data_IF_310645319757
#
_entry.id   IF_310645319757
#
_cell.length_a   1.000
_cell.length_b   1.000
_cell.length_c   1.000
_cell.angle_alpha   90.00
_cell.angle_beta   90.00
_cell.angle_gamma   90.00
#
_symmetry.space_group_name_H-M   'P 1'
#
loop_
_entity.id
_entity.type
_entity.pdbx_description
1 polymer ?
#
# COMPACT_ATOMS: atom_id res chain seq x y z
N UNK A 1 15.61 15.53 -12.48
CA UNK A 1 16.02 14.80 -11.44
C UNK A 1 15.22 14.98 -10.29
N UNK A 2 14.53 13.79 -10.19
CA UNK A 2 13.43 12.84 -9.24
C UNK A 2 14.43 12.34 -8.14
N UNK A 3 14.55 12.98 -7.29
CA UNK A 3 15.20 12.45 -5.75
C UNK A 3 13.87 11.20 -5.31
N UNK A 4 14.29 9.86 -5.23
CA UNK A 4 13.45 9.12 -4.67
C UNK A 4 14.31 9.09 -2.96
N UNK A 5 13.53 9.96 -2.12
CA UNK A 5 13.99 9.72 -0.81
C UNK A 5 13.66 8.53 -0.27
N UNK A 6 14.90 7.57 -0.20
CA UNK A 6 14.75 6.20 0.05
C UNK A 6 15.61 6.18 1.15
N UNK A 7 15.56 6.57 2.41
CA UNK A 7 16.49 6.39 3.52
C UNK A 7 17.25 4.88 3.66
N UNK A 8 17.88 4.96 3.52
CA UNK A 8 19.29 3.66 3.33
C UNK A 8 20.05 4.30 3.67
N UNK A 9 20.64 3.81 5.18
CA UNK A 9 22.01 3.99 5.54
C UNK A 9 22.06 2.35 5.50
N UNK A 10 23.67 1.55 5.41
CA UNK A 10 24.12 0.41 4.80
C UNK A 10 25.43 0.31 5.40
N UNK A 11 25.38 -0.90 6.40
CA UNK A 11 26.41 -1.08 6.55
C UNK A 11 26.94 -2.92 6.34
N UNK A 12 27.05 -3.79 5.56
CA UNK A 12 27.77 -4.93 5.31
C UNK A 12 28.18 -5.86 6.67
N UNK A 13 27.24 -6.40 7.46
CA UNK A 13 27.88 -7.20 8.55
C UNK A 13 26.46 -8.29 8.95
N UNK A 14 26.64 -9.35 9.54
CA UNK A 14 25.70 -10.29 9.80
C UNK A 14 23.87 -9.68 9.70
N UNK A 15 23.32 -10.33 8.53
CA UNK A 15 21.42 -9.75 8.57
C UNK A 15 20.79 -9.61 9.77
N UNK A 16 21.55 -8.68 10.91
CA UNK A 16 20.32 -8.61 11.81
C UNK A 16 18.71 -7.95 11.10
N UNK A 17 18.12 -8.54 11.46
CA UNK A 17 16.81 -8.07 11.02
C UNK A 17 16.39 -6.74 11.45
N UNK A 18 15.98 -6.49 10.72
CA UNK A 18 15.82 -3.91 10.87
C UNK A 18 14.30 -4.18 11.32
N UNK A 19 13.45 -5.14 11.56
CA UNK A 19 11.92 -5.19 12.16
C UNK A 19 11.09 -6.07 10.74
N UNK A 20 9.74 -6.21 11.36
CA UNK A 20 8.47 -6.56 10.76
C UNK A 20 8.41 -5.85 10.18
N UNK A 21 7.32 -6.31 9.07
CA UNK A 21 6.65 -5.15 8.72
C UNK A 21 5.60 -5.76 7.48
N UNK A 22 4.54 -5.14 7.73
CA UNK A 22 3.29 -5.50 6.84
C UNK A 22 3.32 -4.43 5.57
N UNK A 23 3.48 -4.49 4.40
CA UNK A 23 3.64 -4.10 3.06
C UNK A 23 2.33 -4.36 2.32
N UNK A 24 1.92 -2.97 1.46
CA UNK A 24 0.55 -3.42 0.88
C UNK A 24 0.75 -3.65 -0.60
N UNK A 25 0.84 -4.33 -1.00
CA UNK A 25 1.03 -5.02 -2.37
C UNK A 25 -0.15 -5.57 -3.27
N UNK A 26 -0.42 -4.53 -3.92
CA UNK A 26 -1.16 -4.36 -5.45
C UNK A 26 -0.80 -5.67 -6.38
N UNK A 27 0.31 -5.77 -6.51
CA UNK A 27 0.87 -6.68 -7.82
C UNK A 27 1.27 -5.85 -8.80
N UNK A 28 1.22 -4.39 -8.72
CA UNK A 28 1.50 -3.37 -9.89
C UNK A 28 3.16 -3.73 -9.18
N UNK A 29 3.71 -2.67 -10.42
CA UNK A 29 5.47 -2.79 -10.67
C UNK A 29 5.78 -2.21 -9.11
N UNK A 30 5.55 -1.47 -8.91
CA UNK A 30 5.97 -0.17 -7.61
C UNK A 30 5.34 -1.23 -6.15
N UNK A 31 4.48 -1.91 -5.98
CA UNK A 31 4.52 -2.65 -5.02
C UNK A 31 4.96 -3.54 -4.79
N UNK A 32 5.54 -4.66 -6.09
CA UNK A 32 6.22 -5.42 -6.03
C UNK A 32 7.28 -4.71 -5.53
N UNK A 33 7.97 -3.63 -6.54
CA UNK A 33 9.44 -3.39 -6.02
C UNK A 33 9.41 -3.31 -4.87
N UNK A 34 8.77 -2.36 -4.18
CA UNK A 34 8.51 -2.31 -2.59
C UNK A 34 9.15 -3.37 -1.86
N UNK A 35 8.66 -4.48 -1.87
CA UNK A 35 8.36 -6.01 -1.64
C UNK A 35 9.67 -6.35 -1.34
N UNK A 36 10.18 -6.36 -2.66
CA UNK A 36 11.53 -7.18 -3.05
C UNK A 36 12.92 -6.18 -1.89
N UNK A 37 12.36 -4.65 -2.23
CA UNK A 37 13.25 -3.79 -1.86
C UNK A 37 13.02 -4.15 -0.25
N UNK A 38 11.80 -4.38 0.16
CA UNK A 38 12.70 -4.75 1.93
C UNK A 38 12.68 -5.79 3.07
N UNK A 39 12.68 -6.67 1.78
CA UNK A 39 13.85 -8.44 2.07
C UNK A 39 15.20 -7.68 1.94
N UNK A 40 15.62 -7.04 0.71
CA UNK A 40 16.78 -6.40 0.24
C UNK A 40 17.45 -5.87 1.39
N UNK A 41 16.93 -4.75 1.71
CA UNK A 41 17.09 -4.14 3.38
C UNK A 41 17.20 -5.18 4.50
N UNK A 42 17.10 -5.84 5.02
CA UNK A 42 16.78 -7.08 6.21
C UNK A 42 15.79 -6.68 6.64
N UNK A 43 14.52 -6.15 5.80
CA UNK A 43 13.10 -6.15 7.09
C UNK A 43 12.42 -7.88 6.52
N UNK A 44 11.61 -8.30 7.63
CA UNK A 44 10.76 -9.43 7.25
C UNK A 44 9.20 -8.75 7.14
N UNK A 45 8.98 -8.83 5.56
CA UNK A 45 7.94 -8.43 4.95
C UNK A 45 7.02 -9.60 5.29
N UNK A 46 5.50 -9.17 5.65
CA UNK A 46 4.17 -9.39 5.31
C UNK A 46 3.37 -9.07 4.76
N UNK A 47 2.97 -9.81 3.40
CA UNK A 47 2.33 -8.98 2.32
C UNK A 47 0.34 -9.40 2.50
N UNK A 48 0.07 -8.10 2.48
CA UNK A 48 -1.17 -7.92 2.34
C UNK A 48 -1.88 -7.31 0.71
N UNK A 49 -2.89 -7.40 0.37
CA UNK A 49 -3.17 -7.41 -1.02
C UNK A 49 -4.91 -6.86 -0.62
N UNK A 50 -5.74 -6.20 -1.40
CA UNK A 50 -7.23 -6.48 -1.38
C UNK A 50 -7.83 -6.35 -2.59
N UNK A 51 -9.07 -7.19 -2.35
CA UNK A 51 -9.80 -7.34 -3.21
C UNK A 51 -10.74 -6.80 -3.33
N UNK A 52 -10.85 -5.53 -4.11
CA UNK A 52 -12.09 -4.45 -3.79
C UNK A 52 -12.85 -4.37 -5.15
N UNK A 53 -12.78 -5.35 -5.91
CA UNK A 53 -13.62 -5.80 -7.38
C UNK A 53 -13.08 -4.68 -8.22
N UNK A 54 -11.96 -5.09 -8.39
CA UNK A 54 -11.26 -4.06 -9.36
C UNK A 54 -11.01 -4.60 -10.86
N UNK A 55 -11.39 -3.99 -12.15
CA UNK A 55 -10.84 -4.78 -13.28
C UNK A 55 -9.93 -5.82 -13.48
N UNK A 56 -9.10 -5.42 -12.95
CA UNK A 56 -7.61 -6.14 -13.22
C UNK A 56 -6.92 -6.83 -12.17
N UNK A 57 -8.13 -8.19 -11.94
CA UNK A 57 -8.02 -8.92 -10.89
C UNK A 57 -6.56 -9.96 -10.96
N UNK A 58 -6.44 -9.78 -12.06
CA UNK A 58 -4.69 -10.36 -12.19
C UNK A 58 -3.77 -10.06 -11.47
N UNK A 59 -3.97 -9.03 -10.78
CA UNK A 59 -2.75 -8.28 -10.52
C UNK A 59 -2.92 -8.62 -8.75
N UNK A 60 -3.56 -8.76 -8.33
CA UNK A 60 -3.54 -10.69 -6.98
C UNK A 60 -3.25 -11.42 -7.34
N UNK A 61 -3.10 -11.89 -8.48
CA UNK A 61 -2.20 -13.39 -8.94
C UNK A 61 -0.61 -12.69 -8.84
N UNK A 62 -0.25 -11.56 -10.00
CA UNK A 62 1.11 -11.20 -9.36
C UNK A 62 1.38 -10.78 -8.07
N UNK A 63 0.58 -10.47 -7.20
CA UNK A 63 0.64 -10.35 -5.49
C UNK A 63 1.40 -11.71 -4.66
N UNK A 64 0.30 -12.73 -5.25
CA UNK A 64 0.58 -13.69 -4.50
C UNK A 64 1.73 -14.55 -5.05
N UNK A 65 2.13 -14.42 -5.89
CA UNK A 65 3.05 -14.56 -6.68
C UNK A 65 4.59 -14.49 -6.31
N UNK A 66 4.75 -12.69 -6.08
CA UNK A 66 5.39 -11.97 -4.87
C UNK A 66 6.23 -12.51 -4.18
N UNK A 67 4.47 -13.27 -3.12
CA UNK A 67 4.79 -13.56 -1.83
C UNK A 67 5.77 -14.66 -1.95
N UNK A 68 5.20 -15.98 -3.04
CA UNK A 68 5.55 -16.95 -3.33
C UNK A 68 7.16 -16.88 -3.26
N UNK A 69 7.60 -16.17 -4.50
CA UNK A 69 9.11 -16.29 -4.27
C UNK A 69 10.15 -15.53 -3.34
N UNK A 70 9.51 -14.75 -2.96
CA UNK A 70 9.98 -13.99 -1.38
C UNK A 70 9.99 -15.04 -0.61
N UNK A 71 9.09 -15.96 -0.50
CA UNK A 71 8.98 -16.81 0.45
C UNK A 71 8.37 -16.24 2.20
N UNK A 72 7.27 -15.25 1.78
CA UNK A 72 6.75 -14.45 2.92
C UNK A 72 5.21 -15.13 3.07
N UNK A 73 4.53 -14.37 4.20
CA UNK A 73 3.29 -14.98 4.44
C UNK A 73 1.93 -13.89 3.35
N UNK A 74 1.30 -13.90 2.93
CA UNK A 74 0.58 -13.36 2.04
C UNK A 74 -0.57 -13.16 3.06
N UNK A 75 -1.47 -11.83 2.89
CA UNK A 75 -3.33 -11.83 2.85
C UNK A 75 -3.79 -11.39 2.30
N UNK A 76 -4.75 -11.57 1.35
CA UNK A 76 -5.94 -11.22 1.03
C UNK A 76 -6.96 -10.33 1.83
N UNK A 77 -7.51 -9.55 1.48
CA UNK A 77 -8.26 -9.26 2.48
C UNK A 77 -9.77 -8.60 1.51
N UNK A 78 -10.66 -9.28 1.28
CA UNK A 78 -11.84 -8.65 0.57
C UNK A 78 -12.90 -7.88 1.18
N UNK A 79 -12.24 -6.73 0.10
CA UNK A 79 -13.19 -5.41 0.55
C UNK A 79 -14.03 -4.90 -0.47
N UNK A 80 -14.62 -6.45 -1.02
CA UNK A 80 -15.95 -5.85 -1.95
C UNK A 80 -17.03 -5.50 -1.22
N UNK A 81 -17.43 -5.60 -0.18
CA UNK A 81 -18.48 -4.88 0.46
C UNK A 81 -18.64 -3.32 0.44
N UNK A 82 -17.41 -2.94 0.38
CA UNK A 82 -17.16 -1.20 0.18
C UNK A 82 -17.47 -0.79 -1.81
N UNK A 83 -17.70 -1.85 -2.09
CA UNK A 83 -17.92 -1.22 -3.51
C UNK A 83 -18.88 -0.46 -3.81
N UNK A 84 -19.75 -0.77 -2.88
CA UNK A 84 -21.32 0.15 -3.16
C UNK A 84 -21.11 1.08 -3.02
N UNK A 85 -20.14 1.75 -2.37
CA UNK A 85 -20.32 2.64 -1.18
C UNK A 85 -18.82 3.79 -2.20
N UNK A 86 -18.32 2.88 -3.01
CA UNK A 86 -17.13 3.75 -3.78
C UNK A 86 -17.55 3.53 -5.55
N UNK A 87 -18.66 3.53 -5.65
CA UNK A 87 -19.44 3.06 -7.08
C UNK A 87 -18.83 4.38 -8.06
N UNK A 88 -18.99 5.48 -7.96
CA UNK A 88 -18.49 6.55 -8.87
C UNK A 88 -16.89 6.26 -9.37
N UNK A 89 -16.19 5.50 -9.31
CA UNK A 89 -15.01 5.40 -9.58
C UNK A 89 -15.75 4.56 -11.37
N UNK A 90 -14.55 4.89 -11.96
CA UNK A 90 -14.45 3.55 -13.55
C UNK A 90 -13.68 2.81 -13.21
N UNK A 91 -12.96 2.27 -11.77
CA UNK A 91 -12.29 1.43 -11.86
C UNK A 91 -12.89 0.22 -10.81
N UNK A 92 -14.19 1.26 -10.85
CA UNK A 92 -14.88 0.19 -9.77
C UNK A 92 -16.36 -0.53 -10.63
N UNK A 93 -16.76 0.40 -11.35
CA UNK A 93 -18.01 0.63 -11.70
C UNK A 93 -17.83 0.06 -13.50
N UNK A 94 -18.44 -0.78 -14.12
CA UNK A 94 -18.40 -1.24 -15.41
C UNK A 94 -19.73 -0.35 -16.31
N UNK A 95 -19.87 0.74 -15.56
CA UNK A 95 -20.85 1.59 -15.94
C UNK A 95 -20.57 2.79 -16.40
N UNK A 96 -19.26 3.03 -16.01
CA UNK A 96 -18.53 4.12 -16.38
C UNK A 96 -17.20 3.83 -17.22
N UNK A 97 -16.75 4.28 -18.58
CA UNK A 97 -15.92 3.94 -19.34
C UNK A 97 -14.47 4.30 -18.87
N UNK A 98 -13.46 3.44 -18.68
CA UNK A 98 -12.24 4.40 -18.45
C UNK A 98 -11.46 4.75 -19.98
N UNK A 99 -11.36 6.07 -19.69
CA UNK A 99 -10.78 7.31 -20.60
C UNK A 99 -9.86 6.48 -21.35
N UNK A 100 -9.97 6.25 -23.08
CA UNK A 100 -8.57 6.46 -23.49
C UNK A 100 -8.18 7.01 -24.19
N UNK A 101 -6.99 7.71 -23.87
CA UNK A 101 -6.11 8.80 -24.17
C UNK A 101 -5.23 9.07 -22.96
N UNK A 102 -4.60 10.45 -23.49
CA UNK A 102 -3.37 11.23 -22.25
C UNK A 102 -3.78 11.90 -21.55
N UNK A 103 -3.26 11.72 -20.18
CA UNK A 103 -3.13 12.15 -19.28
C UNK A 103 -3.99 13.14 -19.18
N UNK A 104 -4.84 13.69 -18.79
CA UNK A 104 -5.94 14.81 -18.77
C UNK A 104 -6.34 15.16 -17.18
N UNK A 105 -6.38 16.17 -16.48
CA UNK A 105 -6.30 16.00 -15.00
C UNK A 105 -7.96 15.33 -14.46
N UNK A 106 -9.05 15.77 -15.91
CA UNK A 106 -10.57 15.61 -15.73
C UNK A 106 -10.90 13.93 -15.67
N UNK A 107 -9.60 13.55 -16.98
CA UNK A 107 -10.43 12.01 -17.15
C UNK A 107 -9.84 11.37 -15.96
N UNK A 108 -8.25 11.55 -15.32
CA UNK A 108 -8.39 10.94 -14.29
C UNK A 108 -8.97 11.11 -13.00
N UNK A 109 -10.12 11.63 -12.86
CA UNK A 109 -10.78 12.11 -11.53
C UNK A 109 -12.06 11.44 -11.35
N UNK A 110 -12.18 10.47 -12.89
CA UNK A 110 -13.17 9.33 -12.50
C UNK A 110 -12.20 8.02 -12.49
N UNK A 111 -11.27 7.32 -12.55
CA UNK A 111 -10.49 6.71 -11.76
C UNK A 111 -10.29 6.81 -10.42
N UNK A 112 -10.32 7.60 -9.45
CA UNK A 112 -10.37 8.02 -7.94
C UNK A 112 -11.29 6.96 -7.15
N UNK A 113 -10.76 6.34 -6.87
CA UNK A 113 -12.05 5.99 -5.34
C UNK A 113 -11.59 6.22 -4.12
N UNK A 114 -12.46 7.06 -4.04
CA UNK A 114 -12.21 8.01 -2.69
C UNK A 114 -11.80 6.85 -1.35
N UNK A 115 -10.75 7.65 -0.90
CA UNK A 115 -10.36 7.18 0.73
C UNK A 115 -9.56 5.58 0.35
N UNK A 116 -9.46 5.42 -0.34
CA UNK A 116 -8.77 3.75 -0.76
C UNK A 116 -7.76 3.45 -0.02
N UNK A 117 -6.49 4.36 -0.33
CA UNK A 117 -5.32 4.28 0.71
C UNK A 117 -5.17 4.44 2.14
N UNK A 118 -6.31 5.43 2.61
CA UNK A 118 -6.54 5.47 3.70
C UNK A 118 -7.68 4.31 4.68
N UNK A 119 -8.36 3.35 3.82
CA UNK A 119 -8.47 2.22 3.98
C UNK A 119 -7.38 1.32 4.22
N UNK A 120 -6.71 0.84 3.68
CA UNK A 120 -5.97 0.26 2.98
C UNK A 120 -4.46 0.16 3.94
N UNK A 121 -4.38 1.54 4.29
CA UNK A 121 -3.50 1.62 5.52
C UNK A 121 -3.87 1.63 6.94
N UNK A 122 -5.16 1.85 6.69
CA UNK A 122 -5.48 1.20 8.40
C UNK A 122 -6.28 0.24 8.51
N UNK A 123 -6.23 -0.95 7.47
CA UNK A 123 -6.90 -2.26 7.37
C UNK A 123 -4.98 -3.14 7.38
N UNK A 124 -4.24 -2.52 7.21
CA UNK A 124 -2.86 -2.61 7.07
C UNK A 124 -1.75 -2.54 8.56
N UNK A 125 -2.49 -1.39 9.02
CA UNK A 125 -1.75 -1.12 10.50
C UNK A 125 -2.61 -1.84 11.79
N UNK A 126 -3.97 -2.38 11.62
CA UNK A 126 -4.96 -3.13 12.52
C UNK A 126 -3.65 -4.74 12.71
N UNK A 127 -3.64 -5.21 10.90
CA UNK A 127 -2.70 -6.67 11.15
C UNK A 127 -1.49 -6.29 11.91
N UNK A 128 -1.26 -5.12 11.64
CA UNK A 128 0.28 -4.85 11.68
C UNK A 128 0.58 -4.59 13.91
N UNK A 129 -0.73 -4.08 14.03
CA UNK A 129 -0.73 -4.29 15.66
C UNK A 129 -1.29 -5.38 16.10
N UNK A 130 -1.70 -6.05 15.56
CA UNK A 130 -2.41 -7.51 16.29
C UNK A 130 -1.13 -8.58 15.89
N UNK A 131 -0.54 -8.57 15.48
CA UNK A 131 0.48 -9.34 15.00
C UNK A 131 2.28 -9.13 15.72
N UNK A 132 2.21 -7.55 16.45
CA UNK A 132 3.47 -6.96 16.84
C UNK A 132 4.28 -6.62 15.78
N UNK A 133 3.77 -5.82 14.80
CA UNK A 133 4.51 -5.49 13.54
C UNK A 133 5.02 -4.02 13.87
N UNK A 134 6.13 -3.36 13.34
CA UNK A 134 6.77 -2.12 13.57
C UNK A 134 6.49 -1.45 12.99
N UNK A 135 6.38 -1.09 11.40
CA UNK A 135 5.98 -0.97 10.01
C UNK A 135 4.98 -1.46 9.31
N UNK A 136 4.02 -0.12 8.35
CA UNK A 136 3.38 -0.50 7.23
C UNK A 136 3.99 0.13 6.34
N UNK A 137 4.43 -0.43 5.50
CA UNK A 137 4.90 -0.09 3.71
C UNK A 137 4.04 0.39 2.89
N UNK A 138 3.46 1.13 2.51
CA UNK A 138 3.39 1.20 0.66
C UNK A 138 3.40 2.37 -0.38
N UNK A 139 3.60 1.64 -1.62
CA UNK A 139 3.89 1.62 -2.70
C UNK A 139 4.07 3.29 -3.33
N UNK A 140 2.61 4.05 -2.36
CA UNK A 140 2.72 5.35 -3.16
C UNK A 140 3.88 6.13 -3.52
N UNK A 141 3.57 6.74 -4.39
CA UNK A 141 4.73 7.64 -4.73
C UNK A 141 4.13 9.28 -5.36
N UNK A 142 5.36 9.88 -5.72
CA UNK A 142 5.02 11.64 -5.73
C UNK A 142 4.44 11.77 -7.30
N UNK A 143 4.85 10.70 -8.14
CA UNK A 143 3.97 10.80 -9.28
C UNK A 143 2.44 11.61 -9.41
N UNK A 144 2.22 10.44 -8.52
CA UNK A 144 0.49 10.05 -8.40
C UNK A 144 0.02 11.62 -7.33
N UNK A 145 0.94 12.02 -6.97
CA UNK A 145 0.18 13.22 -5.81
C UNK A 145 -0.68 14.24 -6.48
N UNK A 146 -0.64 14.05 -7.90
CA UNK A 146 -1.77 15.22 -8.63
C UNK A 146 -3.05 14.91 -8.66
N UNK A 147 -3.43 14.10 -8.44
CA UNK A 147 -4.09 12.84 -8.94
C UNK A 147 -5.08 12.40 -7.72
N UNK A 148 -4.40 12.04 -7.24
CA UNK A 148 -4.89 11.12 -5.53
C UNK A 148 -4.25 11.56 -4.61
N UNK A 149 -5.22 12.75 -3.74
CA UNK A 149 -5.07 13.36 -2.82
C UNK A 149 -4.53 12.44 -1.33
N UNK A 150 -4.94 11.05 -1.50
CA UNK A 150 -4.57 10.18 -0.66
C UNK A 150 -3.30 9.34 -0.90
N UNK A 151 -2.29 10.33 -1.80
CA UNK A 151 -0.96 9.65 -1.65
C UNK A 151 0.06 10.78 -1.89
N UNK A 152 -0.13 11.90 -1.19
CA UNK A 152 0.25 13.00 -1.04
C UNK A 152 1.15 12.79 0.56
N UNK A 153 2.50 13.32 0.73
CA UNK A 153 3.18 13.61 1.75
C UNK A 153 2.49 13.86 2.83
N UNK A 154 1.91 15.34 2.72
CA UNK A 154 0.94 15.60 3.58
C UNK A 154 0.00 14.53 4.25
N UNK A 155 -1.08 14.19 3.33
CA UNK A 155 -1.77 12.62 3.86
C UNK A 155 -0.87 12.19 4.44
N UNK A 156 -0.03 11.16 4.33
CA UNK A 156 0.66 9.69 4.60
C UNK A 156 1.42 10.48 6.18
N UNK A 157 1.72 11.75 6.45
CA UNK A 157 1.81 12.22 7.45
C UNK A 157 0.87 12.43 8.70
N UNK A 158 0.10 13.17 8.35
CA UNK A 158 -1.23 13.08 8.89
C UNK A 158 -1.32 11.89 9.56
N UNK A 159 -2.34 10.73 8.71
CA UNK A 159 -2.55 9.61 8.47
C UNK A 159 -1.47 8.44 9.51
N UNK A 160 -0.40 8.78 9.74
CA UNK A 160 0.71 8.35 10.45
C UNK A 160 0.47 8.89 12.08
N UNK A 161 0.50 9.85 11.94
CA UNK A 161 0.40 10.51 13.77
C UNK A 161 -1.24 10.44 13.98
N UNK A 162 -1.97 10.08 13.31
CA UNK A 162 -3.48 9.60 13.26
C UNK A 162 -3.60 8.31 13.80
N UNK A 163 -2.57 7.32 13.34
CA UNK A 163 -2.60 5.89 13.43
C UNK A 163 -1.59 5.41 14.99
N UNK A 164 -1.27 6.57 14.96
CA UNK A 164 -0.20 6.33 16.11
C UNK A 164 -0.97 6.97 17.63
N UNK A 165 -1.68 7.85 17.42
CA UNK A 165 -2.85 8.09 18.59
C UNK A 165 -3.81 7.35 18.47
N UNK A 166 -4.34 6.31 17.69
CA UNK A 166 -5.62 5.54 17.35
C UNK A 166 -4.95 4.28 18.04
N UNK A 167 -3.78 3.88 18.42
CA UNK A 167 -3.05 2.54 18.64
C UNK A 167 -2.25 2.89 19.74
N UNK A 168 -2.06 4.14 20.66
CA UNK A 168 -1.64 4.53 21.79
C UNK A 168 -1.61 3.43 22.81
N UNK A 169 -0.45 2.83 23.52
CA UNK A 169 -0.29 1.77 24.37
C UNK A 169 -0.49 0.42 23.96
N UNK A 170 -1.38 -0.22 22.53
CA UNK A 170 -1.29 -1.69 22.01
C UNK A 170 0.20 -1.73 21.19
N UNK A 171 1.04 -1.07 20.98
CA UNK A 171 2.28 -1.43 20.38
C UNK A 171 3.70 -0.98 21.17
N UNK A 172 4.50 -1.84 20.98
CA UNK A 172 5.23 -2.10 22.57
C UNK A 172 6.39 -1.06 21.82
N UNK A 173 6.50 -0.81 20.87
CA UNK A 173 7.88 0.35 19.86
C UNK A 173 6.89 1.27 19.31
N UNK A 174 7.80 2.81 19.06
CA UNK A 174 6.75 3.54 18.29
C UNK A 174 6.55 3.01 16.78
N UNK A 175 5.72 3.12 16.31
CA UNK A 175 5.26 2.91 15.15
C UNK A 175 5.69 4.01 13.81
N UNK A 176 6.81 3.62 13.10
CA UNK A 176 6.94 4.39 11.74
C UNK A 176 6.26 4.05 10.24
#
# INVERSE_FOLDING_TARGET
YYSHSWVICGSQGLKVSKGKVVAIVSGGLDSVTLAYHLVDQGYEPVLISYDYGQRHSKELDFAKLCAQRLNVKHHLVDLKVLTSLMSTSSLTSDAIEVPDGHYAEETMKVTVVPNRNAIMINVATALAVSENYSFVATGVHGGDHFIYPDCRPEFIKSQTETLKLANAGFIATEFD
#
